data_IF_890968132783
#
_entry.id   IF_890968132783
#
_cell.length_a   1.000
_cell.length_b   1.000
_cell.length_c   1.000
_cell.angle_alpha   90.00
_cell.angle_beta   90.00
_cell.angle_gamma   90.00
#
_symmetry.space_group_name_H-M   'P 1'
#
loop_
_entity.id
_entity.type
_entity.pdbx_description
1 polymer ?
#
# COMPACT_ATOMS: atom_id res chain seq x y z
N UNK A 1 -10.13 3.00 -6.42
CA UNK A 1 -10.18 2.55 -7.93
C UNK A 1 -8.70 1.56 -7.72
N UNK A 2 -7.82 2.02 -7.37
CA UNK A 2 -6.34 1.59 -7.40
C UNK A 2 -6.37 0.26 -6.45
N UNK A 3 -6.83 0.29 -5.18
CA UNK A 3 -6.93 -1.07 -4.28
C UNK A 3 -7.46 -2.08 -5.34
N UNK A 4 -8.56 -2.00 -5.51
CA UNK A 4 -9.36 -3.12 -6.15
C UNK A 4 -8.48 -3.42 -7.64
N UNK A 5 -8.01 -2.49 -8.02
CA UNK A 5 -7.34 -3.00 -9.39
C UNK A 5 -5.85 -3.90 -8.85
N UNK A 6 -5.49 -3.50 -7.67
CA UNK A 6 -4.58 -4.55 -7.08
C UNK A 6 -5.08 -5.43 -6.61
N UNK A 7 -6.10 -5.19 -5.68
CA UNK A 7 -6.66 -7.04 -5.68
C UNK A 7 -7.36 -8.35 -6.73
N UNK A 8 -7.80 -6.93 -7.96
CA UNK A 8 -8.14 -8.16 -9.28
C UNK A 8 -6.56 -8.76 -9.51
N UNK A 9 -5.48 -8.21 -9.51
CA UNK A 9 -3.80 -8.30 -10.06
C UNK A 9 -3.65 -9.71 -9.14
N UNK A 10 -3.55 -9.70 -7.99
CA UNK A 10 -2.98 -10.13 -6.22
C UNK A 10 -3.90 -11.60 -6.24
N UNK A 11 -4.99 -11.42 -6.08
CA UNK A 11 -6.28 -12.06 -5.33
C UNK A 11 -6.31 -14.21 -6.43
N UNK A 12 -6.04 -14.74 -5.42
CA UNK A 12 -6.47 -16.29 -5.54
C UNK A 12 -7.67 -16.49 -6.60
N UNK A 13 -8.42 -15.28 -6.44
CA UNK A 13 -10.13 -15.05 -6.82
C UNK A 13 -9.84 -14.32 -8.30
N UNK A 14 -8.65 -13.63 -8.38
CA UNK A 14 -8.42 -13.03 -9.61
C UNK A 14 -7.65 -13.64 -10.48
N UNK A 15 -6.15 -12.58 -10.90
CA UNK A 15 -5.11 -13.19 -11.92
C UNK A 15 -4.05 -13.64 -10.79
N UNK A 16 -4.02 -14.02 -9.42
CA UNK A 16 -3.21 -14.54 -8.37
C UNK A 16 -1.32 -14.42 -8.89
N UNK A 17 -1.36 -13.03 -9.44
CA UNK A 17 -0.10 -12.56 -10.06
C UNK A 17 0.51 -12.25 -8.80
N UNK A 18 1.94 -12.89 -8.90
CA UNK A 18 3.27 -12.08 -7.69
C UNK A 18 3.33 -10.67 -7.67
N UNK A 19 3.46 -10.69 -5.74
CA UNK A 19 3.63 -9.07 -5.69
C UNK A 19 4.85 -7.60 -6.22
N UNK A 20 5.61 -8.82 -7.18
CA UNK A 20 6.52 -7.63 -8.13
C UNK A 20 6.21 -8.02 -9.07
N UNK A 21 5.24 -8.82 -9.95
CA UNK A 21 4.56 -8.53 -11.17
C UNK A 21 3.16 -7.66 -10.99
N UNK A 22 2.93 -7.48 -10.02
CA UNK A 22 1.45 -6.58 -9.84
C UNK A 22 1.94 -5.05 -9.47
N UNK A 23 3.26 -4.83 -8.93
CA UNK A 23 3.50 -3.70 -8.99
C UNK A 23 4.37 -2.98 -10.24
N UNK A 24 4.74 -4.15 -10.90
CA UNK A 24 5.61 -3.78 -12.04
C UNK A 24 4.42 -3.02 -12.84
N UNK A 25 3.14 -3.83 -13.12
CA UNK A 25 1.68 -3.40 -14.05
C UNK A 25 1.54 -2.46 -13.81
N UNK A 26 0.98 -2.06 -12.35
CA UNK A 26 0.44 -0.58 -11.83
C UNK A 26 1.56 0.46 -11.69
N UNK A 27 2.73 0.08 -11.15
CA UNK A 27 4.10 0.85 -12.00
C UNK A 27 3.97 1.74 -13.39
N UNK A 28 3.42 0.55 -14.65
CA UNK A 28 3.38 0.83 -15.72
C UNK A 28 2.25 2.16 -16.43
N UNK A 29 1.53 1.28 -15.51
CA UNK A 29 0.03 2.16 -15.73
C UNK A 29 -0.04 3.60 -14.90
N UNK A 30 0.20 4.01 -14.18
CA UNK A 30 0.41 4.84 -13.29
C UNK A 30 1.47 5.07 -13.88
N UNK A 31 2.78 5.39 -14.64
CA UNK A 31 3.62 5.92 -15.71
C UNK A 31 2.83 6.32 -16.97
N UNK A 32 1.80 6.00 -17.39
CA UNK A 32 1.38 6.48 -19.02
C UNK A 32 0.81 8.31 -18.79
N UNK A 33 0.93 9.02 -19.55
CA UNK A 33 0.96 10.07 -19.68
C UNK A 33 -0.30 10.60 -19.72
N UNK A 34 -1.47 9.45 -19.74
CA UNK A 34 -3.22 10.37 -19.77
C UNK A 34 -3.52 10.00 -17.90
N UNK A 35 -2.72 9.36 -17.16
CA UNK A 35 -3.21 8.87 -16.33
C UNK A 35 -2.39 9.85 -15.20
N UNK A 36 -3.56 10.36 -14.52
CA UNK A 36 -2.84 11.66 -13.25
C UNK A 36 -3.13 11.08 -12.15
N UNK A 37 -2.36 10.81 -11.23
CA UNK A 37 -2.61 10.50 -9.70
C UNK A 37 -2.33 11.40 -8.94
N UNK A 38 -3.60 11.71 -8.06
CA UNK A 38 -3.57 12.60 -6.87
C UNK A 38 -2.62 12.32 -5.94
N UNK A 39 -2.92 11.98 -5.05
CA UNK A 39 -2.10 11.35 -4.20
C UNK A 39 0.05 10.47 -4.55
N UNK A 40 0.25 11.18 -5.73
CA UNK A 40 0.98 10.05 -6.39
C UNK A 40 2.61 9.42 -5.42
N UNK A 41 2.83 9.98 -4.82
CA UNK A 41 3.81 10.03 -3.69
C UNK A 41 3.38 8.70 -2.72
N UNK A 42 2.35 9.09 -2.08
CA UNK A 42 1.76 8.20 -0.99
C UNK A 42 1.48 6.99 -1.94
N UNK A 43 0.99 6.93 -3.13
CA UNK A 43 0.70 5.86 -3.94
C UNK A 43 1.96 4.91 -4.47
N UNK A 44 3.46 5.61 -4.64
CA UNK A 44 4.66 5.21 -4.72
C UNK A 44 4.93 4.99 -3.76
N UNK A 45 4.68 5.18 -2.65
CA UNK A 45 5.27 4.71 -0.86
C UNK A 45 4.90 3.09 -0.80
N UNK A 46 3.00 3.40 -0.79
CA UNK A 46 2.63 2.37 -0.42
C UNK A 46 2.52 1.26 -1.56
N UNK A 47 3.14 1.41 -2.78
CA UNK A 47 3.38 0.15 -3.77
C UNK A 47 4.63 -0.55 -3.11
N UNK A 48 5.78 0.45 -2.83
CA UNK A 48 6.83 0.18 -2.36
C UNK A 48 6.71 -1.19 -1.09
N UNK A 49 5.56 -0.72 -0.41
CA UNK A 49 5.51 -1.62 1.10
C UNK A 49 4.71 -2.78 0.66
N UNK A 50 3.81 -2.82 -0.37
CA UNK A 50 2.75 -3.54 -0.95
C UNK A 50 4.33 -4.71 -1.17
N UNK A 51 5.03 -4.28 -2.42
CA UNK A 51 6.20 -5.31 -2.81
C UNK A 51 6.72 -6.02 -2.04
N UNK A 52 7.12 -5.31 -0.48
CA UNK A 52 7.82 -5.72 0.43
C UNK A 52 6.87 -7.12 1.55
N UNK A 53 5.46 -6.65 0.61
CA UNK A 53 4.85 -7.94 1.95
C UNK A 53 3.67 -7.30 2.63
N UNK A 54 3.75 -6.62 3.21
CA UNK A 54 2.68 -5.39 3.64
C UNK A 54 1.04 -5.32 2.77
N UNK A 55 -0.32 -5.93 3.76
CA UNK A 55 -1.60 -6.20 2.97
C UNK A 55 -1.23 -4.22 2.05
N UNK A 56 -1.92 -4.36 0.77
CA UNK A 56 -2.15 -3.01 -0.04
C UNK A 56 -2.85 -1.85 0.00
N UNK A 57 -3.99 -2.22 1.03
CA UNK A 57 -5.30 -1.31 2.04
C UNK A 57 -4.17 -0.87 3.01
N UNK A 58 -3.40 -2.27 4.16
CA UNK A 58 -3.06 -1.10 5.12
C UNK A 58 -1.82 -0.66 4.68
N UNK A 59 -0.80 -0.52 3.74
CA UNK A 59 -0.15 0.35 2.81
C UNK A 59 -0.03 1.58 2.25
N UNK A 60 -1.71 1.41 1.66
CA UNK A 60 -2.44 2.81 1.35
C UNK A 60 -2.86 3.87 2.44
N UNK A 61 -3.43 3.12 3.72
CA UNK A 61 -3.84 3.89 4.59
C UNK A 61 -2.62 4.20 5.83
N UNK A 62 -1.40 3.35 5.97
CA UNK A 62 -0.19 4.18 6.25
C UNK A 62 0.11 5.19 6.00
N UNK A 63 0.66 5.23 4.17
CA UNK A 63 1.11 6.38 3.36
C UNK A 63 0.29 7.48 3.36
N UNK A 64 -1.04 7.79 3.35
CA UNK A 64 -2.49 8.25 3.25
C UNK A 64 -1.93 8.99 5.30
N UNK A 65 -1.76 8.37 5.79
CA UNK A 65 -1.39 8.63 7.35
C UNK A 65 -0.50 9.77 7.72
N UNK A 66 0.94 9.82 7.08
CA UNK A 66 2.49 10.31 6.77
C UNK A 66 2.04 11.50 7.57
N UNK A 67 1.31 12.67 6.89
CA UNK A 67 0.89 14.21 7.37
C UNK A 67 0.20 14.01 8.68
N UNK A 68 -0.12 13.17 9.23
CA UNK A 68 -0.67 13.38 10.41
C UNK A 68 0.33 13.16 11.38
N UNK A 69 -0.37 12.92 13.08
CA UNK A 69 0.13 13.28 14.09
C UNK A 69 0.18 11.38 14.22
N UNK A 70 -0.36 10.80 14.08
CA UNK A 70 0.32 9.40 13.95
C UNK A 70 -1.16 8.63 13.42
N UNK A 71 -0.94 7.05 13.17
CA UNK A 71 -2.08 6.01 13.13
C UNK A 71 -2.81 5.18 13.81
N UNK A 72 -3.68 5.47 14.06
CA UNK A 72 -4.46 4.20 14.96
C UNK A 72 -5.13 3.43 13.96
N UNK A 73 -4.71 1.68 14.81
CA UNK A 73 -5.46 0.88 13.78
C UNK A 73 -5.85 -0.56 15.02
N UNK A 74 -6.75 -1.12 14.54
CA UNK A 74 -6.97 -2.46 15.65
C UNK A 74 -6.23 -3.04 14.78
N UNK A 75 -5.81 -3.41 14.03
CA UNK A 75 -4.47 -4.38 13.05
C UNK A 75 -3.32 -4.49 13.84
N UNK A 76 -3.05 -5.66 14.59
CA UNK A 76 -1.73 -5.71 15.08
C UNK A 76 -1.01 -6.25 14.10
N UNK A 77 -1.15 -6.98 12.56
CA UNK A 77 0.01 -6.95 11.78
C UNK A 77 0.76 -6.28 11.14
N UNK A 78 -0.25 -4.90 11.08
CA UNK A 78 -0.42 -3.99 10.35
C UNK A 78 0.88 -3.21 11.26
N UNK A 79 0.77 -3.12 12.76
CA UNK A 79 1.59 -2.37 13.78
C UNK A 79 2.59 -3.34 13.52
N UNK A 80 3.12 -4.24 13.57
CA UNK A 80 4.32 -4.96 13.36
C UNK A 80 4.94 -5.24 11.72
N UNK A 81 3.85 -4.75 10.79
CA UNK A 81 4.96 -4.30 9.43
C UNK A 81 4.81 -2.88 9.07
N UNK A 82 4.81 -2.24 10.30
CA UNK A 82 4.69 -0.98 10.23
C UNK A 82 6.01 -0.63 10.64
N UNK A 83 6.34 -1.27 11.74
CA UNK A 83 7.62 -0.57 12.14
C UNK A 83 8.97 -1.33 11.83
N UNK A 84 8.85 -2.45 10.91
CA UNK A 84 9.46 -2.96 10.10
C UNK A 84 9.88 -1.94 8.68
N UNK A 85 8.91 -1.35 8.06
CA UNK A 85 8.94 -1.47 6.79
C UNK A 85 8.88 0.51 6.28
N UNK A 86 8.08 1.22 8.04
CA UNK A 86 7.90 2.60 7.91
C UNK A 86 8.10 2.97 9.29
N UNK A 87 9.62 2.71 9.35
CA UNK A 87 10.12 3.26 11.22
C UNK A 87 9.80 4.29 11.84
N UNK A 88 9.44 5.64 10.61
CA UNK A 88 9.10 6.95 11.10
C UNK A 88 7.31 6.92 11.13
N UNK A 89 6.80 6.37 10.71
CA UNK A 89 5.21 6.15 10.94
C UNK A 89 4.99 5.90 12.66
N UNK A 90 4.18 7.02 13.10
CA UNK A 90 3.95 6.85 14.70
C UNK A 90 2.70 5.96 14.49
N UNK A 91 2.86 4.95 14.69
CA UNK A 91 1.48 3.39 14.68
C UNK A 91 0.98 3.13 15.83
N UNK A 92 -0.35 3.28 16.24
CA UNK A 92 -0.80 2.94 17.77
C UNK A 92 -1.83 1.89 17.54
N UNK A 93 -1.37 0.93 18.31
CA UNK A 93 -2.95 -0.42 18.27
C UNK A 93 -4.05 -0.09 19.24
N UNK A 94 -4.77 0.56 18.90
CA UNK A 94 -6.02 0.64 19.99
C UNK A 94 -6.92 -0.71 20.38
N UNK A 95 -7.31 -1.19 21.60
CA UNK A 95 -8.46 -2.27 21.71
C UNK A 95 -9.57 -2.12 22.38
#
# INVERSE_FOLDING_TARGET
MLLESVWVLSSPLGYQLDRAKVVGRVRHILGLPMIVMEEAQQTAQALGWYEKGMDFGDALHLAASQHLKGFATMNVRLTREASQMAPASNVMLVR
#
